data_IF_728995406284
#
_entry.id   IF_728995406284
#
_cell.length_a   1.000
_cell.length_b   1.000
_cell.length_c   1.000
_cell.angle_alpha   90.00
_cell.angle_beta   90.00
_cell.angle_gamma   90.00
#
_symmetry.space_group_name_H-M   'P 1'
#
loop_
_entity.id
_entity.type
_entity.pdbx_description
1 polymer ?
#
# COMPACT_ATOMS: atom_id res chain seq x y z
N UNK A 1 38.59 17.16 42.08
CA UNK A 1 38.86 16.13 41.45
C UNK A 1 37.31 15.28 40.95
N UNK A 2 36.17 15.51 42.69
CA UNK A 2 35.24 14.58 42.18
C UNK A 2 34.23 15.38 41.33
N UNK A 3 33.94 16.64 40.52
CA UNK A 3 33.10 17.44 39.57
C UNK A 3 33.63 16.75 38.18
N UNK A 4 34.92 16.48 37.75
CA UNK A 4 35.30 15.94 36.55
C UNK A 4 34.88 14.51 36.24
N UNK A 5 34.92 13.58 37.48
CA UNK A 5 34.46 12.57 37.00
C UNK A 5 32.34 12.73 37.32
N UNK A 6 32.02 13.52 37.62
CA UNK A 6 30.56 14.11 37.76
C UNK A 6 30.35 14.15 35.86
N UNK A 7 30.70 15.19 35.69
CA UNK A 7 30.73 15.61 34.19
C UNK A 7 31.02 14.03 33.15
N UNK A 8 31.55 13.47 33.20
CA UNK A 8 32.33 12.71 32.53
C UNK A 8 31.30 11.17 32.40
N UNK A 9 30.75 11.34 33.58
CA UNK A 9 29.41 10.12 34.28
C UNK A 9 28.22 10.55 33.20
N UNK A 10 27.97 12.56 33.25
CA UNK A 10 26.78 12.29 32.83
C UNK A 10 26.72 12.90 31.02
N UNK A 11 28.48 12.89 30.40
CA UNK A 11 28.34 13.00 29.14
C UNK A 11 28.39 11.69 29.01
N UNK A 12 28.85 10.62 29.88
CA UNK A 12 28.60 9.07 29.10
C UNK A 12 27.44 8.33 28.74
N UNK A 13 26.78 9.46 30.07
CA UNK A 13 24.82 8.43 29.56
C UNK A 13 24.19 9.11 28.90
N UNK A 14 24.48 10.31 28.76
CA UNK A 14 23.70 11.06 27.90
C UNK A 14 24.16 10.67 25.99
N UNK A 15 25.60 10.27 25.81
CA UNK A 15 26.04 9.65 24.86
C UNK A 15 25.64 8.36 24.48
N UNK A 16 25.12 7.27 25.76
CA UNK A 16 24.91 6.70 25.52
C UNK A 16 23.15 6.35 25.14
N UNK A 17 22.13 6.96 26.16
CA UNK A 17 20.94 7.48 25.68
C UNK A 17 20.93 8.32 24.43
N UNK A 18 21.75 8.96 23.44
CA UNK A 18 21.32 9.12 22.19
C UNK A 18 21.77 8.11 21.36
N UNK A 19 22.59 7.45 21.52
CA UNK A 19 22.85 5.96 20.55
C UNK A 19 21.48 5.27 20.74
N UNK A 20 20.74 4.57 22.06
CA UNK A 20 19.87 3.75 21.76
C UNK A 20 18.37 4.20 21.29
N UNK A 21 18.80 6.07 21.38
CA UNK A 21 17.92 6.59 20.84
C UNK A 21 17.48 6.90 19.27
N UNK A 22 18.63 7.02 18.85
CA UNK A 22 18.87 7.02 17.28
C UNK A 22 19.09 5.63 16.67
N UNK A 23 18.97 4.09 17.65
CA UNK A 23 18.49 3.02 17.36
C UNK A 23 17.25 2.37 17.24
N UNK A 24 16.60 2.79 18.60
CA UNK A 24 14.96 2.86 18.36
C UNK A 24 14.09 3.53 17.03
N UNK A 25 14.62 4.79 16.86
CA UNK A 25 14.14 5.51 16.09
C UNK A 25 14.08 4.85 14.78
N UNK A 26 15.87 4.43 14.54
CA UNK A 26 15.71 3.31 13.00
C UNK A 26 14.62 2.37 13.12
N UNK A 27 15.00 1.53 14.08
CA UNK A 27 13.93 0.80 14.88
C UNK A 27 12.76 0.97 14.19
N UNK A 28 12.03 1.57 14.98
CA UNK A 28 10.48 2.19 14.76
C UNK A 28 10.27 2.94 13.13
N UNK A 29 11.32 3.68 12.94
CA UNK A 29 10.89 3.69 11.17
C UNK A 29 11.06 2.91 10.15
N UNK A 30 11.95 1.71 10.40
CA UNK A 30 11.79 0.39 9.65
C UNK A 30 10.09 -0.23 9.96
N UNK A 31 9.75 -0.08 11.13
CA UNK A 31 8.05 -1.09 11.24
C UNK A 31 7.64 -0.24 10.58
N UNK A 32 7.65 1.27 10.98
CA UNK A 32 6.14 1.76 9.69
C UNK A 32 6.70 1.61 8.51
N UNK A 33 7.88 1.42 7.57
CA UNK A 33 7.83 1.08 6.15
C UNK A 33 7.45 -0.29 5.14
N UNK A 34 7.36 -1.14 6.86
CA UNK A 34 7.24 -2.35 6.62
C UNK A 34 5.70 -2.24 6.57
N UNK A 35 4.71 -1.74 6.86
CA UNK A 35 3.10 -1.64 6.80
C UNK A 35 2.32 -0.53 6.15
N UNK A 36 3.34 0.56 5.88
CA UNK A 36 2.63 1.65 5.15
C UNK A 36 3.79 2.36 4.24
N UNK A 37 3.30 2.89 2.72
CA UNK A 37 4.37 3.15 1.75
C UNK A 37 4.63 4.47 2.97
N UNK A 38 5.80 5.24 2.44
CA UNK A 38 6.58 6.46 2.73
C UNK A 38 5.87 7.58 2.58
N UNK A 39 5.25 7.79 1.80
CA UNK A 39 4.64 9.06 1.55
C UNK A 39 3.34 9.41 2.19
N UNK A 40 2.76 7.67 2.75
CA UNK A 40 1.87 7.91 3.79
C UNK A 40 2.11 8.00 5.02
N UNK A 41 2.72 7.86 5.41
CA UNK A 41 3.98 7.48 6.76
C UNK A 41 4.02 8.95 6.49
N UNK A 42 4.43 9.93 5.50
CA UNK A 42 5.09 10.98 6.11
C UNK A 42 3.90 11.89 6.37
N UNK A 43 2.08 11.51 5.68
CA UNK A 43 1.46 12.31 6.11
C UNK A 43 0.70 12.53 7.23
N UNK A 44 0.57 11.11 7.47
CA UNK A 44 0.28 10.51 9.04
C UNK A 44 0.80 11.01 9.70
N UNK A 45 2.06 11.10 9.54
CA UNK A 45 3.13 11.53 10.95
C UNK A 45 3.02 13.42 11.18
N UNK A 46 3.27 14.04 10.17
CA UNK A 46 2.44 15.29 9.88
C UNK A 46 1.31 15.86 10.23
N UNK A 47 0.01 15.04 10.01
CA UNK A 47 -1.07 15.16 10.55
C UNK A 47 -1.32 14.85 12.37
N UNK A 48 -0.28 13.99 12.27
CA UNK A 48 -0.41 13.32 13.97
C UNK A 48 0.67 14.56 15.01
N UNK A 49 1.46 15.10 14.15
CA UNK A 49 2.21 16.61 14.91
C UNK A 49 1.17 17.63 14.83
N UNK A 50 0.37 17.95 13.81
CA UNK A 50 -0.16 19.39 14.19
C UNK A 50 -1.40 18.61 14.75
N UNK A 51 -2.03 17.86 15.33
CA UNK A 51 -3.18 17.87 16.05
C UNK A 51 -2.60 17.33 17.53
N UNK A 52 -1.00 17.18 17.82
CA UNK A 52 -0.01 17.19 18.86
C UNK A 52 0.37 19.06 19.23
N UNK A 53 -0.34 19.77 18.66
CA UNK A 53 -0.19 21.34 18.70
C UNK A 53 -1.17 21.64 19.48
N UNK A 54 -1.43 21.39 20.82
CA UNK A 54 -2.72 22.55 21.70
C UNK A 54 -2.10 24.04 21.30
N UNK A 55 -3.07 24.68 20.94
CA UNK A 55 -3.12 26.45 20.79
C UNK A 55 -2.17 26.73 22.05
N UNK A 56 -1.09 26.88 21.65
CA UNK A 56 -0.05 27.83 22.62
C UNK A 56 0.23 29.08 22.84
N UNK A 57 -1.04 29.70 22.78
CA UNK A 57 -0.91 31.16 22.69
C UNK A 57 -2.60 31.46 22.81
N UNK A 58 -2.98 31.08 24.14
CA UNK A 58 -4.33 31.67 25.14
C UNK A 58 -4.02 31.65 26.57
N UNK A 59 -2.74 31.31 26.90
CA UNK A 59 -2.20 31.59 28.29
C UNK A 59 -1.87 32.40 28.61
N UNK A 60 -2.00 33.49 28.58
CA UNK A 60 -1.43 35.02 28.91
C UNK A 60 -2.26 36.22 29.29
N UNK A 61 -3.03 35.94 30.08
CA UNK A 61 -3.91 37.34 30.60
C UNK A 61 -4.85 37.00 31.69
N UNK A 62 -4.45 36.29 33.08
CA UNK A 62 -5.06 36.63 34.13
C UNK A 62 -3.86 36.47 35.03
N UNK A 63 -3.44 38.12 35.35
CA UNK A 63 -2.51 38.46 36.58
C UNK A 63 -3.35 39.61 36.88
N UNK A 64 -3.97 39.20 37.89
CA UNK A 64 -4.75 40.20 39.25
C UNK A 64 -5.02 41.50 38.97
N UNK A 65 -5.57 42.18 39.49
CA UNK A 65 -6.12 43.44 40.01
C UNK A 65 -7.56 43.68 40.42
N UNK A 66 -8.03 43.24 41.78
CA UNK A 66 -8.93 44.27 42.36
C UNK A 66 -10.36 44.85 41.74
N UNK A 67 -11.26 44.66 42.60
CA UNK A 67 -12.15 45.75 42.77
C UNK A 67 -13.11 46.88 42.33
N UNK A 68 -14.28 46.30 42.35
CA UNK A 68 -15.26 47.36 43.14
C UNK A 68 -16.64 47.77 41.89
N UNK A 69 -17.70 47.97 42.15
CA UNK A 69 -18.79 49.01 42.37
C UNK A 69 -19.99 48.14 40.56
N UNK A 70 -21.12 48.16 40.36
CA UNK A 70 -22.93 48.66 41.10
C UNK A 70 -23.04 49.01 39.35
N UNK A 71 -23.74 49.33 38.89
CA UNK A 71 -25.47 49.00 39.13
C UNK A 71 -26.00 48.95 37.88
N UNK A 72 -27.39 48.29 38.15
CA UNK A 72 -28.71 48.52 37.38
C UNK A 72 -29.31 47.54 36.45
N UNK A 73 -30.74 46.73 36.63
CA UNK A 73 -31.73 46.17 36.27
C UNK A 73 -31.96 46.20 34.86
N UNK A 74 -31.94 45.20 34.23
CA UNK A 74 -33.71 44.77 33.78
C UNK A 74 -33.62 43.33 32.71
N UNK A 75 -34.43 42.51 33.51
CA UNK A 75 -35.20 41.56 33.13
C UNK A 75 -34.29 41.19 31.29
N UNK A 76 -34.36 39.42 31.61
CA UNK A 76 -35.24 38.38 30.94
C UNK A 76 -33.86 37.08 30.83
N UNK A 77 -34.34 36.04 31.58
CA UNK A 77 -34.25 34.71 31.20
C UNK A 77 -34.65 34.16 29.73
N UNK A 78 -33.90 33.07 29.45
CA UNK A 78 -33.47 31.54 29.67
C UNK A 78 -32.12 31.54 29.49
N UNK A 79 -31.26 30.78 30.23
CA UNK A 79 -30.39 29.84 29.64
C UNK A 79 -30.26 29.27 28.36
N UNK A 80 -29.72 29.77 27.82
CA UNK A 80 -28.91 29.00 26.58
C UNK A 80 -27.38 28.29 27.17
N UNK A 81 -27.77 27.50 27.58
CA UNK A 81 -26.69 26.07 27.57
C UNK A 81 -25.86 26.54 26.98
N UNK A 82 -25.06 26.89 26.67
CA UNK A 82 -23.31 26.72 26.25
C UNK A 82 -23.15 25.26 26.38
N UNK A 83 -24.19 24.62 24.86
CA UNK A 83 -23.58 22.99 24.89
C UNK A 83 -22.39 23.23 24.18
N UNK A 84 -21.20 23.47 25.28
CA UNK A 84 -20.00 22.68 24.14
C UNK A 84 -20.45 21.45 23.25
N UNK A 85 -20.56 21.81 22.28
CA UNK A 85 -20.78 20.68 21.08
C UNK A 85 -19.65 20.23 21.28
N UNK A 86 -20.25 19.10 21.92
CA UNK A 86 -18.76 17.93 22.14
C UNK A 86 -18.04 17.28 20.38
N UNK A 87 -17.09 17.24 20.55
CA UNK A 87 -16.76 17.05 18.71
C UNK A 87 -16.70 15.95 18.74
N UNK A 88 -18.06 15.18 18.29
CA UNK A 88 -18.84 14.22 17.45
C UNK A 88 -18.28 13.95 16.50
N UNK A 89 -16.96 13.59 16.20
CA UNK A 89 -16.48 12.54 15.03
C UNK A 89 -17.41 11.24 15.60
N UNK A 90 -18.53 11.46 14.53
CA UNK A 90 -19.38 9.90 14.60
C UNK A 90 -18.51 8.86 13.94
N UNK A 91 -17.66 9.73 12.91
CA UNK A 91 -16.67 8.52 12.28
C UNK A 91 -15.28 8.46 12.63
N UNK A 92 -14.79 7.86 12.92
CA UNK A 92 -13.54 7.30 12.79
C UNK A 92 -12.59 8.09 11.70
N UNK A 93 -11.51 9.26 11.71
CA UNK A 93 -11.18 9.36 10.71
C UNK A 93 -10.17 8.48 10.02
N UNK A 94 -10.36 8.09 8.54
CA UNK A 94 -9.83 7.27 8.35
C UNK A 94 -8.83 7.51 6.53
N UNK A 95 -7.94 7.32 6.48
CA UNK A 95 -7.26 8.46 4.85
C UNK A 95 -7.35 7.65 3.85
N UNK A 96 -8.40 7.62 2.81
CA UNK A 96 -8.59 6.87 1.61
C UNK A 96 -8.21 8.33 0.14
N UNK A 97 -7.78 8.07 -0.50
CA UNK A 97 -7.41 8.39 -1.50
C UNK A 97 -7.57 8.32 -2.89
N UNK A 98 -8.61 8.64 -3.76
CA UNK A 98 -8.77 8.47 -4.53
C UNK A 98 -7.68 8.54 -5.97
N UNK A 99 -7.36 7.62 -6.80
CA UNK A 99 -6.14 7.22 -8.09
C UNK A 99 -6.61 7.21 -8.93
N UNK A 100 -6.46 8.35 -10.11
CA UNK A 100 -6.37 7.46 -11.58
C UNK A 100 -5.48 7.06 -11.98
N UNK A 101 -5.66 6.02 -12.82
CA UNK A 101 -4.32 5.90 -13.78
C UNK A 101 -3.21 5.21 -13.26
N UNK A 102 -3.95 4.18 -12.45
CA UNK A 102 -3.09 2.69 -11.40
C UNK A 102 -3.24 1.66 -12.66
N UNK A 103 -1.74 0.91 -12.52
CA UNK A 103 -1.94 -0.23 -12.73
C UNK A 103 -1.90 -1.03 -12.05
N UNK A 104 -2.71 -2.28 -11.90
CA UNK A 104 -2.96 -3.34 -10.91
C UNK A 104 -2.36 -4.28 -11.52
N UNK A 105 -1.41 -5.43 -10.40
CA UNK A 105 -0.86 -6.57 -11.13
C UNK A 105 -1.20 -7.71 -10.09
N UNK A 106 -2.07 -9.03 -10.42
CA UNK A 106 -2.02 -9.82 -9.51
C UNK A 106 -1.30 -11.53 -10.53
N UNK A 107 -0.31 -11.70 -9.62
CA UNK A 107 0.60 -12.74 -10.02
C UNK A 107 -0.05 -14.24 -9.01
N UNK A 108 -0.64 -15.26 -9.63
CA UNK A 108 -0.71 -16.52 -9.03
C UNK A 108 0.00 -17.92 -9.73
N UNK A 109 0.56 -18.77 -8.53
CA UNK A 109 1.39 -19.76 -8.90
C UNK A 109 0.46 -21.01 -9.57
N UNK A 110 0.87 -21.68 -10.75
CA UNK A 110 0.20 -22.42 -11.34
C UNK A 110 1.02 -23.50 -11.08
N UNK A 111 0.09 -24.65 -10.34
CA UNK A 111 0.40 -25.56 -9.83
C UNK A 111 0.72 -25.75 -8.08
N UNK A 112 0.47 -24.54 -7.52
CA UNK A 112 0.88 -24.31 -6.22
C UNK A 112 -0.01 -25.79 -5.26
N UNK A 113 -0.93 -25.93 -5.65
CA UNK A 113 -1.92 -27.04 -4.97
C UNK A 113 -1.17 -28.33 -5.10
N UNK A 114 -0.71 -28.61 -6.44
CA UNK A 114 0.12 -30.49 -6.13
C UNK A 114 1.61 -30.00 -5.56
N UNK A 115 1.76 -28.88 -5.50
CA UNK A 115 3.28 -28.41 -4.94
C UNK A 115 3.49 -28.46 -3.61
N UNK A 116 2.89 -28.25 -2.82
CA UNK A 116 2.19 -27.87 -1.46
C UNK A 116 1.70 -28.81 -0.89
N UNK A 117 0.62 -30.06 -1.50
CA UNK A 117 0.27 -31.19 -0.78
C UNK A 117 1.56 -32.56 -0.45
N UNK A 118 2.73 -32.17 -0.99
CA UNK A 118 3.74 -33.41 -0.90
C UNK A 118 4.58 -32.52 -0.48
N UNK A 119 4.28 -31.66 0.28
CA UNK A 119 5.79 -30.79 1.46
C UNK A 119 5.06 -30.60 2.82
N UNK A 120 6.46 -30.55 3.90
CA UNK A 120 5.76 -30.48 5.09
C UNK A 120 5.67 -28.46 5.59
N UNK A 121 4.66 -28.35 6.35
CA UNK A 121 4.27 -26.91 6.51
C UNK A 121 5.52 -25.85 6.37
N UNK A 122 6.86 -26.66 7.02
CA UNK A 122 8.12 -25.48 7.57
C UNK A 122 9.11 -24.97 5.58
N UNK A 123 9.02 -26.62 4.60
CA UNK A 123 9.57 -26.26 3.64
C UNK A 123 8.63 -25.71 2.76
N UNK A 124 7.41 -25.95 2.66
CA UNK A 124 6.62 -24.59 2.23
C UNK A 124 6.94 -23.52 1.92
N UNK A 125 6.64 -22.85 3.51
CA UNK A 125 6.70 -21.66 4.00
C UNK A 125 8.17 -21.15 3.62
N UNK A 126 9.22 -21.58 3.53
CA UNK A 126 10.69 -21.00 3.26
C UNK A 126 10.75 -21.10 1.56
N UNK A 127 9.91 -22.33 1.26
CA UNK A 127 10.20 -22.11 -0.39
C UNK A 127 9.01 -20.63 -0.86
N UNK A 128 7.89 -20.55 -0.50
CA UNK A 128 7.59 -19.36 -0.46
C UNK A 128 8.06 -17.84 -0.36
N UNK A 129 8.86 -18.02 0.94
CA UNK A 129 9.79 -16.73 1.27
C UNK A 129 10.85 -16.91 0.47
N UNK A 130 11.65 -17.38 0.04
CA UNK A 130 12.32 -17.72 -1.14
C UNK A 130 11.99 -16.79 -2.42
N UNK A 131 10.48 -17.30 -2.78
CA UNK A 131 10.19 -16.99 -3.92
C UNK A 131 9.48 -15.57 -4.07
N UNK A 132 8.64 -14.93 -2.91
CA UNK A 132 8.14 -13.70 -2.99
C UNK A 132 9.56 -12.23 -2.32
N UNK A 133 10.47 -12.88 -1.73
CA UNK A 133 11.47 -12.42 -1.44
C UNK A 133 12.20 -11.82 -2.83
N UNK A 134 12.08 -12.57 -3.91
CA UNK A 134 12.84 -12.13 -5.21
C UNK A 134 11.27 -11.14 -5.97
N UNK A 135 10.31 -11.84 -5.67
CA UNK A 135 9.24 -10.31 -6.39
C UNK A 135 9.34 -9.34 -5.13
N UNK A 136 9.92 -9.04 -4.12
CA UNK A 136 9.78 -7.87 -3.60
C UNK A 136 10.77 -7.19 -3.94
N UNK A 137 11.97 -8.10 -4.50
CA UNK A 137 13.53 -7.29 -4.58
C UNK A 137 12.81 -6.58 -6.24
N UNK A 138 12.10 -7.50 -7.07
CA UNK A 138 11.72 -7.15 -8.29
C UNK A 138 10.93 -5.46 -8.31
N UNK A 139 9.58 -5.89 -7.18
CA UNK A 139 8.97 -4.43 -6.84
C UNK A 139 9.58 -3.39 -6.90
N UNK A 140 10.50 -3.37 -5.65
CA UNK A 140 11.39 -2.08 -5.63
C UNK A 140 12.18 -1.80 -6.65
N UNK A 141 12.57 -2.70 -7.31
CA UNK A 141 13.51 -2.70 -8.55
C UNK A 141 12.53 -1.49 -9.49
N UNK A 142 11.51 -1.93 -10.11
CA UNK A 142 10.38 -1.79 -11.33
C UNK A 142 9.69 -0.48 -10.13
N UNK A 143 9.58 -0.03 -9.19
CA UNK A 143 9.29 1.17 -8.67
C UNK A 143 7.84 0.89 -8.61
N UNK A 144 7.58 -0.63 -7.89
CA UNK A 144 5.71 -0.31 -7.92
C UNK A 144 5.63 -1.01 -6.33
N UNK A 145 4.59 -1.03 -5.57
CA UNK A 145 4.05 -0.51 -4.21
C UNK A 145 3.39 -2.32 -3.95
N UNK A 146 3.84 -3.18 -3.21
CA UNK A 146 3.40 -3.93 -3.14
C UNK A 146 2.27 -4.15 -1.89
N UNK A 147 1.19 -4.51 -2.31
CA UNK A 147 0.04 -4.45 -1.40
C UNK A 147 -0.22 -5.55 -0.21
N UNK A 148 -0.26 -6.11 -0.96
CA UNK A 148 -0.06 -7.74 0.04
C UNK A 148 0.02 -9.03 -0.93
N UNK A 149 -0.10 -10.65 -0.18
CA UNK A 149 0.22 -11.56 -0.37
C UNK A 149 -1.65 -12.33 -0.58
N UNK A 150 -1.88 -13.13 -1.05
CA UNK A 150 -3.42 -13.32 -0.74
C UNK A 150 -2.58 -15.25 -0.57
N UNK A 151 -2.36 -16.11 -0.08
CA UNK A 151 -1.92 -17.19 0.24
C UNK A 151 -0.68 -17.01 -0.99
N UNK A 152 -0.82 -18.13 -2.19
CA UNK A 152 0.29 -18.18 -2.84
C UNK A 152 -0.06 -17.28 -4.06
N UNK A 153 -0.85 -16.30 -4.04
CA UNK A 153 -1.27 -15.03 -4.82
C UNK A 153 -0.05 -13.66 -4.49
N UNK A 154 0.18 -13.33 -5.36
CA UNK A 154 1.17 -12.04 -4.96
C UNK A 154 0.30 -10.55 -5.91
N UNK A 155 0.06 -9.81 -5.29
CA UNK A 155 -0.76 -8.31 -5.54
C UNK A 155 0.03 -7.65 -5.37
N UNK A 156 0.38 -6.30 -6.32
CA UNK A 156 1.19 -5.07 -6.60
C UNK A 156 0.21 -3.74 -7.50
N UNK A 157 0.62 -2.73 -6.99
CA UNK A 157 -0.06 -1.71 -8.16
C UNK A 157 1.64 -0.63 -8.19
N UNK A 158 1.09 -0.04 -9.51
CA UNK A 158 1.95 1.24 -9.86
C UNK A 158 0.97 2.37 -10.17
N UNK A 159 1.64 3.62 -10.07
CA UNK A 159 1.16 4.70 -9.96
C UNK A 159 0.15 5.06 -8.86
N UNK A 160 0.10 4.49 -7.53
CA UNK A 160 -0.10 4.92 -6.46
C UNK A 160 0.96 3.81 -4.83
N UNK A 161 1.13 4.86 -3.96
CA UNK A 161 0.32 6.26 -3.73
C UNK A 161 1.12 7.56 -4.78
N UNK A 162 2.11 7.28 -5.25
CA UNK A 162 2.80 8.16 -6.10
C UNK A 162 2.39 8.22 -7.39
N UNK A 163 1.54 8.77 -8.03
CA UNK A 163 1.36 8.98 -9.94
C UNK A 163 2.63 8.59 -10.89
N UNK A 164 1.97 8.00 -11.63
CA UNK A 164 3.32 7.76 -12.82
C UNK A 164 3.11 7.45 -13.77
N UNK A 165 3.66 8.22 -14.90
CA UNK A 165 3.47 8.25 -16.30
C UNK A 165 3.65 7.14 -16.78
N UNK A 166 4.38 6.68 -16.67
CA UNK A 166 4.93 4.77 -17.16
C UNK A 166 4.41 3.98 -16.24
N UNK A 167 3.49 3.92 -15.30
CA UNK A 167 2.64 3.14 -14.40
C UNK A 167 2.37 1.71 -15.25
N UNK A 168 1.79 1.49 -16.31
CA UNK A 168 1.59 0.66 -16.99
C UNK A 168 2.97 -0.88 -17.56
N UNK A 169 3.67 0.52 -18.25
CA UNK A 169 4.88 0.09 -18.30
C UNK A 169 5.83 -1.46 -17.46
N UNK A 170 6.21 -0.36 -16.24
CA UNK A 170 6.55 -0.83 -15.04
C UNK A 170 5.95 -2.09 -14.65
N UNK A 171 4.46 -1.76 -14.68
CA UNK A 171 3.93 -3.25 -14.27
C UNK A 171 4.16 -4.16 -15.27
N UNK A 172 3.98 -4.13 -16.57
CA UNK A 172 3.93 -5.22 -17.44
C UNK A 172 5.54 -5.56 -17.42
N UNK A 173 6.37 -4.73 -17.54
CA UNK A 173 7.88 -5.28 -16.78
C UNK A 173 8.14 -6.13 -16.24
N UNK A 174 7.23 -6.24 -14.38
CA UNK A 174 7.42 -6.52 -14.20
C UNK A 174 6.86 -7.89 -13.89
N UNK A 175 5.40 -7.89 -14.13
CA UNK A 175 4.65 -9.14 -14.88
C UNK A 175 5.95 -10.39 -15.55
N UNK A 176 6.27 -9.77 -16.87
CA UNK A 176 7.60 -10.51 -17.39
C UNK A 176 9.00 -10.82 -16.76
N UNK A 177 9.05 -10.50 -15.83
CA UNK A 177 10.39 -10.40 -15.06
C UNK A 177 9.79 -11.39 -14.14
N UNK A 178 8.99 -11.63 -13.51
CA UNK A 178 8.06 -12.52 -12.50
C UNK A 178 8.13 -13.76 -12.92
N UNK A 179 7.57 -14.23 -14.10
CA UNK A 179 7.57 -14.91 -15.23
C UNK A 179 9.01 -15.53 -15.24
N UNK A 180 10.12 -14.53 -15.73
CA UNK A 180 11.53 -15.06 -15.87
C UNK A 180 12.26 -15.59 -14.40
N UNK A 181 11.58 -15.15 -13.27
CA UNK A 181 12.24 -15.49 -11.69
C UNK A 181 11.51 -16.55 -11.40
N UNK A 182 10.02 -17.15 -11.68
CA UNK A 182 9.86 -18.32 -11.49
C UNK A 182 10.34 -19.71 -12.20
N UNK A 183 10.74 -19.45 -13.41
CA UNK A 183 10.78 -20.66 -14.32
C UNK A 183 13.06 -20.61 -13.69
N UNK A 184 13.51 -19.32 -13.49
CA UNK A 184 14.54 -20.14 -12.90
C UNK A 184 14.76 -20.78 -11.43
N UNK A 185 13.67 -20.30 -10.77
CA UNK A 185 13.32 -21.02 -9.53
C UNK A 185 12.99 -22.23 -9.66
N UNK A 186 12.01 -22.59 -10.35
CA UNK A 186 11.43 -24.19 -10.65
C UNK A 186 12.71 -24.63 -11.40
N UNK A 187 14.05 -24.00 -12.26
CA UNK A 187 14.97 -25.07 -12.49
C UNK A 187 15.54 -25.24 -11.57
N UNK A 188 16.05 -24.38 -10.49
CA UNK A 188 16.53 -25.19 -9.25
C UNK A 188 16.07 -25.92 -8.63
N UNK A 189 14.57 -25.65 -8.54
CA UNK A 189 14.29 -26.38 -7.27
C UNK A 189 13.58 -27.73 -7.64
N UNK A 190 13.17 -27.82 -8.98
CA UNK A 190 12.30 -29.26 -9.55
C UNK A 190 10.74 -28.72 -8.70
N UNK A 191 10.34 -28.13 -9.30
CA UNK A 191 9.05 -27.99 -8.17
C UNK A 191 7.82 -27.85 -9.00
N UNK A 192 8.13 -28.24 -10.64
CA UNK A 192 6.71 -27.99 -11.96
C UNK A 192 6.03 -27.36 -11.28
N UNK A 193 6.35 -25.87 -11.51
CA UNK A 193 5.42 -24.78 -11.06
C UNK A 193 5.96 -23.30 -12.45
N UNK A 194 4.75 -22.68 -12.38
CA UNK A 194 4.42 -21.75 -13.59
C UNK A 194 3.44 -20.24 -12.87
N UNK A 195 3.99 -19.24 -13.33
CA UNK A 195 2.85 -18.14 -13.25
C UNK A 195 2.10 -17.89 -14.34
N UNK A 196 0.55 -17.39 -13.63
CA UNK A 196 -0.38 -16.92 -13.83
C UNK A 196 0.04 -15.47 -13.83
N UNK A 197 -0.25 -14.18 -15.12
CA UNK A 197 0.20 -12.51 -14.58
C UNK A 197 -1.13 -11.78 -15.24
N UNK A 198 -2.29 -11.33 -14.68
CA UNK A 198 -3.53 -10.62 -14.72
C UNK A 198 -2.90 -9.02 -14.26
N UNK A 199 -2.87 -7.99 -15.56
CA UNK A 199 -3.02 -6.87 -15.24
C UNK A 199 -3.49 -5.74 -16.03
N UNK A 200 -4.64 -4.89 -15.17
CA UNK A 200 -5.26 -4.00 -15.38
C UNK A 200 -5.31 -2.80 -15.00
N UNK A 201 -5.43 -1.65 -16.05
CA UNK A 201 -5.32 -0.37 -15.68
C UNK A 201 -6.67 0.24 -15.09
N UNK A 202 -6.25 1.36 -14.35
CA UNK A 202 -7.92 1.74 -14.03
C UNK A 202 -8.04 2.72 -12.73
N UNK A 203 -8.95 3.02 -12.00
CA UNK A 203 -8.73 4.31 -10.59
C UNK A 203 -8.91 2.51 -9.77
N UNK A 204 -8.09 3.41 -8.51
CA UNK A 204 -8.31 2.86 -6.77
C UNK A 204 -8.46 4.04 -6.05
N UNK A 205 -9.43 3.86 -5.34
CA UNK A 205 -9.35 4.08 -3.62
C UNK A 205 -8.29 3.66 -2.99
N UNK A 206 -7.00 4.07 -2.60
CA UNK A 206 -5.96 3.48 -1.24
C UNK A 206 -6.69 4.09 -0.34
N UNK A 207 -5.80 3.30 0.71
CA UNK A 207 -6.08 4.10 2.38
C UNK A 207 -5.11 3.35 3.50
N UNK A 208 -5.43 3.17 4.50
CA UNK A 208 -5.28 2.73 5.94
C UNK A 208 -6.29 2.12 6.29
N UNK A 209 -6.33 1.00 6.19
CA UNK A 209 -7.94 0.43 6.60
C UNK A 209 -7.41 -0.52 8.27
N UNK A 210 -8.45 -0.47 9.30
CA UNK A 210 -8.12 -1.01 10.33
C UNK A 210 -8.05 -0.63 11.63
N UNK A 211 -8.06 -0.76 12.72
CA UNK A 211 -7.67 -0.34 14.01
C UNK A 211 -7.20 -1.26 14.35
N UNK A 212 -6.66 -2.48 13.78
CA UNK A 212 -5.73 -3.30 14.85
C UNK A 212 -5.20 -3.88 13.51
N UNK A 213 -3.97 -4.35 13.53
CA UNK A 213 -3.07 -4.82 12.26
C UNK A 213 -3.79 -4.21 10.80
N UNK A 214 -3.75 -2.71 11.09
CA UNK A 214 -3.90 -1.75 9.94
C UNK A 214 -2.88 -1.83 8.91
N UNK A 215 -3.47 -1.74 7.72
CA UNK A 215 -2.66 -2.29 6.68
C UNK A 215 -2.98 -1.60 5.22
N UNK A 216 -2.00 -0.15 4.51
CA UNK A 216 -2.57 0.01 3.54
C UNK A 216 -2.76 -0.75 2.41
N UNK A 217 -4.34 -0.66 1.84
CA UNK A 217 -4.73 -1.29 0.80
C UNK A 217 -5.70 -0.81 -0.26
N UNK A 218 -5.61 -1.47 -1.29
CA UNK A 218 -6.59 -0.69 -2.14
C UNK A 218 -7.99 -1.49 -2.62
N UNK A 219 -9.00 -0.40 -2.82
CA UNK A 219 -9.97 -1.00 -3.31
C UNK A 219 -10.48 -0.52 -4.83
N UNK A 220 -11.15 -0.78 -5.40
CA UNK A 220 -11.37 -0.77 -6.22
C UNK A 220 -12.65 -1.89 -7.27
N UNK A 221 -13.62 -1.68 -8.06
CA UNK A 221 -13.96 -2.61 -9.44
C UNK A 221 -13.11 -3.12 -10.58
N UNK A 222 -12.10 -2.05 -10.20
CA UNK A 222 -10.66 -2.49 -11.27
C UNK A 222 -9.55 -3.56 -10.93
N UNK A 223 -9.78 -3.49 -9.35
CA UNK A 223 -9.21 -4.18 -8.79
C UNK A 223 -9.36 -5.70 -8.65
N UNK A 224 -10.85 -5.93 -8.76
CA UNK A 224 -11.50 -6.89 -9.22
C UNK A 224 -11.59 -7.45 -10.54
N UNK A 225 -11.50 -6.71 -11.59
CA UNK A 225 -10.65 -6.91 -12.90
C UNK A 225 -9.36 -7.28 -13.10
N UNK A 226 -8.63 -6.99 -12.12
CA UNK A 226 -7.19 -7.48 -12.71
C UNK A 226 -7.28 -8.65 -12.07
N UNK A 227 -7.86 -9.25 -10.73
CA UNK A 227 -7.67 -10.50 -10.27
C UNK A 227 -8.43 -11.46 -11.75
N UNK A 228 -9.87 -10.99 -11.91
CA UNK A 228 -10.02 -11.82 -12.77
C UNK A 228 -9.42 -12.24 -14.26
N UNK A 229 -8.09 -10.91 -14.68
CA UNK A 229 -7.71 -11.11 -15.74
C UNK A 229 -6.17 -12.28 -15.20
N UNK A 230 -6.00 -12.73 -14.16
CA UNK A 230 -5.07 -13.41 -13.70
C UNK A 230 -5.50 -14.60 -13.84
N UNK A 231 -7.27 -14.69 -13.34
CA UNK A 231 -7.72 -16.38 -13.33
C UNK A 231 -8.13 -16.55 -14.63
N UNK A 232 -8.50 -16.00 -15.81
CA UNK A 232 -8.29 -16.25 -16.92
C UNK A 232 -7.25 -16.00 -17.66
N UNK A 233 -5.73 -15.94 -17.25
CA UNK A 233 -4.44 -15.96 -17.79
C UNK A 233 -4.14 -17.32 -17.93
N UNK A 234 -2.84 -17.35 -18.91
CA UNK A 234 -2.32 -18.61 -19.18
C UNK A 234 -1.05 -18.56 -18.45
N UNK A 235 -0.48 -19.61 -17.96
CA UNK A 235 0.37 -19.93 -17.28
C UNK A 235 1.65 -19.38 -18.19
N UNK A 236 2.89 -18.56 -17.98
CA UNK A 236 3.98 -18.22 -18.11
C UNK A 236 3.49 -17.21 -19.40
N UNK A 237 2.70 -16.46 -19.77
CA UNK A 237 2.16 -15.25 -19.97
C UNK A 237 1.49 -14.52 -19.14
N UNK A 238 1.76 -12.75 -19.72
CA UNK A 238 1.28 -11.91 -19.03
C UNK A 238 -0.11 -11.39 -19.40
N UNK A 239 -1.42 -11.93 -18.82
CA UNK A 239 -2.44 -11.26 -19.46
C UNK A 239 -3.13 -9.78 -19.40
N UNK A 240 -3.34 -9.12 -19.97
CA UNK A 240 -3.39 -7.15 -19.93
C UNK A 240 -4.68 -6.58 -20.71
N UNK A 241 -5.74 -6.33 -19.85
CA UNK A 241 -6.80 -5.37 -20.52
C UNK A 241 -6.68 -4.58 -21.44
N UNK A 242 -7.68 -4.32 -22.42
CA UNK A 242 -7.62 -3.23 -23.19
C UNK A 242 -7.03 -1.97 -22.58
N UNK A 243 -7.36 -2.03 -21.01
CA UNK A 243 -7.37 -0.01 -20.87
C UNK A 243 -5.61 0.12 -20.64
N UNK A 244 -4.96 -1.32 -20.40
CA UNK A 244 -3.69 -1.21 -20.38
C UNK A 244 -2.87 -1.32 -21.38
N UNK A 245 -3.41 -2.18 -22.55
CA UNK A 245 -3.03 -1.76 -23.56
C UNK A 245 -2.89 -0.93 -24.47
N UNK A 246 -3.97 0.21 -23.86
CA UNK A 246 -3.50 1.62 -24.51
C UNK A 246 -2.51 2.16 -24.33
N UNK A 247 -2.03 2.16 -22.95
CA UNK A 247 -0.67 2.63 -22.43
C UNK A 247 0.75 1.56 -22.84
N UNK A 248 0.43 0.89 -23.66
CA UNK A 248 1.05 -0.01 -24.16
C UNK A 248 1.51 0.20 -25.41
N UNK A 249 2.43 1.25 -26.08
CA UNK A 249 2.85 1.42 -27.41
C UNK A 249 3.24 0.31 -28.67
N UNK A 250 3.83 0.97 -29.26
CA UNK A 250 4.56 -0.04 -30.48
C UNK A 250 5.38 -1.18 -30.15
N UNK A 251 5.71 -1.09 -28.79
CA UNK A 251 6.96 -1.28 -27.92
C UNK A 251 6.64 -3.27 -27.55
N UNK A 252 5.42 -3.57 -27.49
CA UNK A 252 4.93 -5.04 -27.39
C UNK A 252 3.93 -5.66 -28.06
N UNK A 253 4.40 -7.11 -28.53
CA UNK A 253 3.39 -7.62 -29.57
C UNK A 253 2.53 -8.22 -28.36
N UNK A 254 0.90 -7.72 -28.85
CA UNK A 254 -0.30 -7.95 -28.19
C UNK A 254 -0.75 -9.22 -29.09
N UNK A 255 -1.23 -10.50 -28.52
CA UNK A 255 -2.28 -11.48 -28.99
C UNK A 255 -3.47 -11.48 -28.72
N UNK A 256 -4.39 -11.64 -29.58
CA UNK A 256 -6.12 -11.72 -28.74
C UNK A 256 -6.04 -12.58 -27.62
N UNK A 257 -6.94 -12.61 -26.65
CA UNK A 257 -7.39 -13.33 -25.72
C UNK A 257 -8.10 -14.32 -26.34
N UNK A 258 -8.47 -15.59 -25.42
CA UNK A 258 -9.65 -16.52 -25.76
C UNK A 258 -10.79 -15.36 -25.32
N UNK A 259 -12.13 -15.46 -26.54
CA UNK A 259 -13.66 -15.06 -25.14
C UNK A 259 -13.55 -16.10 -24.13
N UNK A 260 -13.38 -15.79 -22.75
CA UNK A 260 -14.24 -16.37 -21.96
C UNK A 260 -15.65 -16.38 -21.91
N UNK A 261 -16.16 -17.53 -22.22
CA UNK A 261 -17.40 -17.68 -22.12
C UNK A 261 -18.04 -17.58 -20.56
N UNK A 262 -18.78 -16.82 -20.24
CA UNK A 262 -19.36 -16.49 -18.76
C UNK A 262 -19.20 -15.59 -17.85
N UNK A 263 -17.53 -15.64 -17.52
CA UNK A 263 -17.48 -13.90 -17.17
C UNK A 263 -17.04 -12.67 -17.53
N UNK A 264 -16.85 -12.46 -19.14
CA UNK A 264 -16.80 -11.45 -19.54
C UNK A 264 -18.24 -10.77 -19.96
N UNK A 265 -19.48 -11.66 -19.72
CA UNK A 265 -20.48 -10.75 -19.46
C UNK A 265 -20.81 -9.85 -18.72
N UNK A 266 -20.10 -9.92 -17.49
CA UNK A 266 -19.73 -9.01 -16.69
C UNK A 266 -19.10 -7.82 -16.99
N UNK A 267 -18.14 -8.05 -17.58
CA UNK A 267 -17.25 -7.61 -18.20
C UNK A 267 -17.66 -5.93 -19.56
N UNK A 268 -19.21 -6.95 -20.15
CA UNK A 268 -19.85 -6.74 -21.44
C UNK A 268 -20.88 -5.12 -20.35
N UNK A 269 -21.64 -5.74 -19.23
CA UNK A 269 -22.17 -5.02 -18.69
C UNK A 269 -21.51 -4.09 -17.68
N UNK A 270 -20.16 -3.82 -17.89
CA UNK A 270 -19.70 -2.22 -16.90
C UNK A 270 -19.57 -1.31 -17.91
N UNK A 271 -19.42 -1.66 -19.26
CA UNK A 271 -19.58 -0.62 -20.18
C UNK A 271 -17.68 -0.17 -20.65
N UNK A 272 -17.14 -0.85 -20.41
CA UNK A 272 -16.04 -1.37 -21.30
C UNK A 272 -15.71 -2.19 -22.67
N UNK A 273 -15.25 -1.51 -23.85
CA UNK A 273 -15.08 -2.49 -25.10
C UNK A 273 -14.42 -3.39 -24.90
N UNK A 274 -14.49 -4.99 -25.04
CA UNK A 274 -14.49 -5.58 -24.38
C UNK A 274 -13.34 -6.53 -24.84
N UNK A 275 -12.24 -6.04 -24.87
CA UNK A 275 -11.14 -6.49 -26.08
C UNK A 275 -10.07 -6.88 -24.73
N UNK A 276 -9.85 -8.41 -24.60
CA UNK A 276 -8.46 -9.23 -23.66
C UNK A 276 -7.36 -9.28 -24.91
N UNK A 277 -5.94 -9.21 -24.09
CA UNK A 277 -5.24 -8.98 -24.76
C UNK A 277 -4.04 -10.04 -24.21
N UNK A 278 -3.17 -11.04 -24.52
CA UNK A 278 -2.26 -11.45 -24.19
C UNK A 278 -0.85 -10.38 -24.20
N UNK A 279 -0.37 -10.54 -23.46
CA UNK A 279 1.27 -9.72 -23.97
C UNK A 279 2.45 -10.99 -24.00
N UNK A 280 2.79 -11.08 -25.48
CA UNK A 280 3.31 -12.23 -26.44
C UNK A 280 4.93 -12.16 -25.54
N UNK A 281 5.61 -10.73 -25.92
CA UNK A 281 7.15 -10.08 -26.14
C UNK A 281 6.99 -8.86 -26.33
N UNK A 282 8.47 -8.33 -25.80
CA UNK A 282 9.03 -7.19 -26.70
C UNK A 282 8.86 -7.33 -28.18
N UNK A 283 9.12 -6.47 -28.22
CA UNK A 283 9.82 -6.25 -30.04
C UNK A 283 11.53 -5.72 -29.82
N UNK A 284 11.97 -6.49 -29.84
CA UNK A 284 13.19 -6.56 -30.25
C UNK A 284 13.78 -5.99 -31.58
#
# INVERSE_FOLDING_TARGET
>A
MVRQRKTFLKVGQSLLARKDLELETQFKDHMIQSVMPKKVADELLKDASELRRPSASFDSNCRASNATNQTGNTDEQPLTLLKTVPDVRKFRPFTMNLMTDVSILFADIAGFTKMSSNKSADELVNLLNDLFGRFDNLCRVGGLEKISTLGDCYYCVAGCPEPCSDHAIRTVEMGLNMIVAIRQFDITRGQDVNMRVGIHTGKVMCGMVGTKRFKFDVFSNDVTLANEMESTGIAGRVHVSEATAKYLKEDYILEEGPDYDGKLAMLRLLNTDGQLYFLIRMRF
#
